data_IF_544422610579
#
_entry.id   IF_544422610579
#
_cell.length_a   1.000
_cell.length_b   1.000
_cell.length_c   1.000
_cell.angle_alpha   90.00
_cell.angle_beta   90.00
_cell.angle_gamma   90.00
#
_symmetry.space_group_name_H-M   'P 1'
#
loop_
_entity.id
_entity.type
_entity.pdbx_description
1 polymer ?
#
# COMPACT_ATOMS: atom_id res chain seq x y z
N UNK A 1 6.54 4.80 -6.40
CA UNK A 1 5.49 5.50 -7.39
C UNK A 1 5.72 6.52 -7.11
N UNK A 2 5.59 7.17 -8.69
CA UNK A 2 5.40 8.62 -9.07
C UNK A 2 4.25 9.64 -9.30
N UNK A 3 3.61 10.11 -8.45
CA UNK A 3 2.23 11.12 -8.58
C UNK A 3 2.67 12.61 -9.31
N UNK A 4 1.93 12.58 -10.21
CA UNK A 4 1.52 13.63 -11.20
C UNK A 4 0.87 14.61 -10.92
N UNK A 5 0.49 15.74 -10.88
CA UNK A 5 -0.25 16.84 -11.15
C UNK A 5 -0.52 17.24 -9.63
N UNK A 6 0.35 17.08 -8.81
CA UNK A 6 0.62 16.85 -7.02
C UNK A 6 0.00 18.73 -6.98
N UNK A 7 -1.11 19.37 -6.51
CA UNK A 7 -1.40 20.70 -6.16
C UNK A 7 -0.15 21.50 -5.15
N UNK A 8 0.75 21.97 -6.08
CA UNK A 8 1.43 22.88 -5.21
C UNK A 8 3.23 22.36 -5.54
N UNK A 9 3.31 21.12 -6.19
CA UNK A 9 4.47 21.04 -6.85
C UNK A 9 4.60 21.27 -8.72
N UNK A 10 5.30 21.86 -8.71
CA UNK A 10 6.02 22.30 -10.18
C UNK A 10 6.51 20.98 -10.95
N UNK A 11 6.65 19.73 -9.94
CA UNK A 11 7.66 18.67 -10.74
C UNK A 11 6.60 17.33 -10.20
N UNK A 12 6.50 15.78 -10.90
CA UNK A 12 6.24 14.86 -10.41
C UNK A 12 6.64 14.40 -8.86
N UNK A 13 6.35 14.43 -8.16
CA UNK A 13 6.79 13.82 -6.48
C UNK A 13 7.43 12.25 -6.66
N UNK A 14 8.51 12.11 -6.43
CA UNK A 14 8.35 10.25 -6.94
C UNK A 14 8.97 9.75 -5.24
N UNK A 15 8.47 8.72 -4.60
CA UNK A 15 8.71 7.91 -3.87
C UNK A 15 9.32 6.69 -3.38
N UNK A 16 9.90 5.69 -2.48
CA UNK A 16 10.11 4.45 -2.98
C UNK A 16 9.15 4.03 -1.35
N UNK A 17 9.03 2.46 -1.55
CA UNK A 17 8.48 1.97 -0.73
C UNK A 17 8.64 0.43 -0.28
N UNK A 18 8.38 -0.22 0.66
CA UNK A 18 8.17 -1.26 1.08
C UNK A 18 7.16 -2.20 1.52
N UNK A 19 6.95 -3.54 0.96
CA UNK A 19 5.42 -4.05 1.23
C UNK A 19 5.90 -5.22 1.69
N UNK A 20 4.96 -5.58 2.83
CA UNK A 20 4.85 -6.63 3.38
C UNK A 20 3.44 -7.22 3.07
N UNK A 21 3.78 -8.62 2.99
CA UNK A 21 2.81 -9.71 2.13
C UNK A 21 2.22 -10.35 3.45
N UNK A 22 1.24 -9.78 3.64
CA UNK A 22 0.10 -10.81 4.35
C UNK A 22 0.04 -12.51 4.07
N UNK A 23 1.05 -12.97 4.99
CA UNK A 23 0.86 -14.81 4.86
C UNK A 23 -0.04 -15.37 5.94
N UNK A 24 -0.30 -14.51 6.92
CA UNK A 24 -0.84 -15.82 7.81
C UNK A 24 0.58 -15.79 8.95
N UNK A 25 1.32 -15.99 8.51
CA UNK A 25 2.59 -16.06 9.42
C UNK A 25 3.82 -15.13 10.07
N UNK A 26 4.15 -14.24 8.67
CA UNK A 26 5.10 -13.52 9.38
C UNK A 26 4.75 -12.04 9.52
N UNK A 27 3.21 -11.91 8.86
CA UNK A 27 2.51 -10.50 8.41
C UNK A 27 0.71 -11.07 8.89
N UNK A 28 0.18 -10.55 9.41
CA UNK A 28 -1.10 -10.85 9.34
C UNK A 28 -2.06 -9.68 9.03
N UNK A 29 -3.25 -9.94 9.36
CA UNK A 29 -4.13 -8.75 9.16
C UNK A 29 -4.22 -7.70 10.07
N UNK A 30 -3.56 -7.96 11.13
CA UNK A 30 -3.25 -6.92 12.33
C UNK A 30 -1.97 -5.99 11.59
N UNK A 31 -1.48 -4.75 11.62
CA UNK A 31 -0.70 -4.40 11.28
C UNK A 31 0.02 -4.36 13.20
N UNK A 32 -0.13 -3.34 13.81
CA UNK A 32 0.43 -3.44 15.14
C UNK A 32 1.83 -2.77 15.11
N UNK A 33 1.80 -1.63 14.39
CA UNK A 33 2.43 -0.71 14.12
C UNK A 33 1.98 0.36 13.22
N UNK A 34 3.04 1.69 13.29
CA UNK A 34 2.06 2.93 12.14
C UNK A 34 0.78 3.08 13.41
N UNK A 35 1.27 3.42 14.27
CA UNK A 35 -0.48 3.67 15.10
C UNK A 35 -1.76 3.24 14.53
N UNK A 36 -1.48 2.08 13.55
CA UNK A 36 -3.23 1.59 13.35
C UNK A 36 -3.59 0.33 14.25
N UNK A 37 -4.63 0.76 14.64
CA UNK A 37 -5.39 -0.13 15.86
C UNK A 37 -5.62 -1.38 15.19
N UNK A 38 -6.80 -2.29 15.47
CA UNK A 38 -6.69 -3.37 15.00
C UNK A 38 -8.66 -3.70 14.65
N UNK A 39 -8.67 -2.25 15.44
CA UNK A 39 -10.50 -1.34 14.28
C UNK A 39 -10.21 -0.92 13.44
N UNK A 40 -8.47 -0.34 13.18
CA UNK A 40 -8.67 0.59 12.15
C UNK A 40 -8.47 -0.39 11.25
N UNK A 41 -7.06 -1.67 11.39
CA UNK A 41 -6.66 -2.69 10.35
C UNK A 41 -8.26 -2.83 9.88
N UNK A 42 -9.03 -3.40 10.34
CA UNK A 42 -10.54 -4.27 9.75
C UNK A 42 -11.15 -2.96 9.20
N UNK A 43 -11.55 -1.91 9.59
CA UNK A 43 -12.17 -0.97 8.97
C UNK A 43 -11.61 -0.57 7.23
N UNK A 44 -10.19 -0.48 7.56
CA UNK A 44 -9.39 -0.84 6.13
C UNK A 44 -9.73 -1.93 5.21
N UNK A 45 -9.51 -2.61 5.80
CA UNK A 45 -9.70 -3.74 4.98
C UNK A 45 -10.78 -4.80 5.23
N UNK A 46 -11.95 -4.12 5.21
CA UNK A 46 -13.25 -4.19 4.97
C UNK A 46 -13.63 -3.22 3.71
N UNK A 47 -12.74 -2.50 3.26
CA UNK A 47 -13.13 -1.48 1.85
C UNK A 47 -13.05 -2.14 0.63
N UNK A 48 -12.32 -3.84 1.20
CA UNK A 48 -12.09 -4.35 0.12
C UNK A 48 -13.35 -5.84 0.27
N UNK A 49 -13.71 -5.77 -1.03
CA UNK A 49 -14.87 -6.54 -1.21
C UNK A 49 -14.09 -8.25 -0.60
N UNK A 50 -13.12 -8.22 -1.92
CA UNK A 50 -12.19 -9.85 -1.82
C UNK A 50 -11.66 -9.88 0.29
N UNK A 51 -12.51 -8.55 0.98
CA UNK A 51 -11.71 -9.11 2.30
C UNK A 51 -13.04 -9.54 3.02
N UNK A 52 -14.62 -9.87 2.84
CA UNK A 52 -15.47 -9.93 3.15
C UNK A 52 -15.54 -11.29 3.36
N UNK A 53 -15.07 -12.42 2.77
CA UNK A 53 -14.84 -13.82 3.26
C UNK A 53 -14.62 -14.16 3.92
N UNK A 54 -13.26 -13.29 4.34
CA UNK A 54 -11.95 -13.58 5.49
C UNK A 54 -12.45 -13.27 7.05
N UNK A 55 -13.69 -12.09 7.06
CA UNK A 55 -13.31 -11.15 8.18
C UNK A 55 -14.11 -12.22 9.57
N UNK A 56 -14.64 -12.90 9.49
CA UNK A 56 -15.12 -13.72 10.35
C UNK A 56 -14.13 -14.38 11.22
N UNK A 57 -13.33 -15.14 10.46
CA UNK A 57 -11.88 -15.76 10.64
C UNK A 57 -10.99 -14.77 11.56
N UNK A 58 -10.29 -13.41 10.70
CA UNK A 58 -9.88 -12.55 11.31
C UNK A 58 -10.11 -12.06 12.45
N UNK A 59 -11.38 -11.56 12.91
CA UNK A 59 -12.19 -11.81 14.28
C UNK A 59 -11.66 -12.19 15.03
N UNK A 60 -12.19 -13.69 15.00
CA UNK A 60 -11.65 -14.97 15.41
C UNK A 60 -10.41 -14.99 16.12
N UNK A 61 -9.52 -14.39 15.61
CA UNK A 61 -7.87 -15.52 15.74
C UNK A 61 -6.95 -13.82 15.10
N UNK A 62 -7.24 -13.56 14.42
CA UNK A 62 -6.48 -12.34 13.78
C UNK A 62 -5.53 -12.81 12.31
N UNK A 63 -6.34 -13.54 11.59
CA UNK A 63 -6.35 -14.10 10.14
C UNK A 63 -5.05 -15.10 10.62
N UNK A 64 -5.06 -15.88 11.40
CA UNK A 64 -3.97 -16.51 12.03
C UNK A 64 -3.97 -18.19 11.17
N UNK A 65 -5.40 -18.35 10.98
CA UNK A 65 -5.46 -19.92 10.24
C UNK A 65 -5.94 -19.61 8.88
N UNK A 66 -6.03 -18.09 8.51
CA UNK A 66 -6.41 -18.35 6.93
C UNK A 66 -5.39 -18.77 5.64
N UNK A 67 -6.35 -19.73 5.06
CA UNK A 67 -4.99 -20.01 3.85
C UNK A 67 -5.24 -19.18 2.88
N UNK A 68 -4.37 -18.16 2.84
CA UNK A 68 -4.40 -17.29 1.84
C UNK A 68 -3.27 -18.12 0.65
N UNK A 69 -3.24 -19.50 0.18
CA UNK A 69 -2.42 -20.03 -0.97
C UNK A 69 -3.12 -20.20 -1.79
N UNK A 70 -4.06 -20.18 -2.49
CA UNK A 70 -5.13 -20.84 -3.53
C UNK A 70 -6.24 -19.52 -3.40
N UNK A 71 -5.86 -18.59 -2.52
CA UNK A 71 -6.90 -16.99 -2.74
C UNK A 71 -6.23 -16.15 -3.71
N UNK A 72 -7.60 -15.56 -5.20
CA UNK A 72 -7.35 -14.86 -6.25
C UNK A 72 -6.82 -13.87 -5.75
N UNK A 73 -6.65 -13.17 -4.61
CA UNK A 73 -6.12 -12.05 -4.56
C UNK A 73 -5.00 -11.99 -3.17
N UNK A 74 -3.98 -11.20 -2.93
CA UNK A 74 -2.91 -10.93 -2.63
C UNK A 74 -3.15 -9.28 -1.81
N UNK A 75 -3.19 -9.21 -0.48
CA UNK A 75 -2.93 -8.44 0.78
C UNK A 75 -1.69 -8.51 1.34
N UNK A 76 -1.43 -6.67 0.85
CA UNK A 76 0.04 -6.22 1.68
C UNK A 76 -0.06 -4.80 2.11
N UNK A 77 1.01 -4.79 2.73
CA UNK A 77 0.77 -3.34 3.52
C UNK A 77 2.16 -2.67 2.78
N UNK A 78 2.00 -1.65 2.03
CA UNK A 78 3.25 -0.65 1.42
C UNK A 78 3.41 0.37 2.39
N UNK A 79 4.52 0.65 2.99
CA UNK A 79 5.12 1.95 3.80
C UNK A 79 6.29 2.14 3.12
N UNK A 80 6.51 3.98 3.67
CA UNK A 80 7.17 4.51 2.86
C UNK A 80 8.59 3.67 3.72
N UNK A 81 9.65 3.85 2.58
CA UNK A 81 10.74 3.38 3.34
C UNK A 81 11.91 4.64 3.10
N UNK A 82 11.97 4.82 4.65
CA UNK A 82 12.95 5.91 4.91
C UNK A 82 14.48 5.65 4.88
N UNK A 83 14.99 5.65 3.58
CA UNK A 83 16.61 5.62 3.42
C UNK A 83 17.04 6.15 4.66
N UNK A 84 17.60 6.09 5.75
CA UNK A 84 18.49 6.94 6.51
C UNK A 84 19.92 6.94 6.21
N UNK A 85 20.65 6.85 4.41
CA UNK A 85 21.55 6.71 4.35
C UNK A 85 21.61 7.87 2.95
N UNK A 86 20.76 8.53 2.34
CA UNK A 86 20.38 9.76 1.79
C UNK A 86 18.47 10.48 2.58
N UNK A 87 19.06 11.62 3.42
CA UNK A 87 17.91 12.09 4.09
C UNK A 87 17.37 13.10 3.61
N UNK A 88 16.11 12.79 2.60
CA UNK A 88 15.53 13.96 1.86
C UNK A 88 15.04 14.69 3.29
N UNK A 89 15.69 15.86 4.04
CA UNK A 89 15.05 16.34 4.89
C UNK A 89 13.87 17.51 4.32
N UNK A 90 13.75 18.17 2.83
CA UNK A 90 12.54 18.33 2.12
C UNK A 90 12.68 17.61 0.93
N UNK A 91 11.13 18.03 0.39
CA UNK A 91 10.58 17.73 -0.85
C UNK A 91 11.64 18.48 -1.27
N UNK A 92 12.09 17.92 -2.82
CA UNK A 92 13.50 18.82 -3.41
C UNK A 92 12.64 19.86 -4.05
N UNK A 93 11.23 20.07 -4.40
CA UNK A 93 10.69 21.04 -5.08
C UNK A 93 9.41 21.25 -4.23
N UNK A 94 9.32 21.12 -3.27
CA UNK A 94 8.15 21.62 -2.81
C UNK A 94 7.86 21.98 -1.94
N UNK A 95 7.54 23.73 -0.99
CA UNK A 95 7.68 23.88 -0.25
C UNK A 95 6.58 22.87 0.93
N UNK A 96 6.95 23.35 2.72
CA UNK A 96 7.11 22.55 3.89
C UNK A 96 5.07 22.64 3.97
N UNK A 97 4.36 23.64 3.00
CA UNK A 97 3.11 24.05 2.96
C UNK A 97 1.83 22.91 1.74
N UNK A 98 2.78 21.61 0.86
CA UNK A 98 1.95 21.29 -0.31
C UNK A 98 1.06 20.54 0.12
N UNK A 99 0.70 19.68 1.88
CA UNK A 99 -0.48 19.47 2.35
C UNK A 99 -0.24 17.69 1.88
N UNK A 100 0.82 17.62 1.47
CA UNK A 100 1.11 16.24 1.24
C UNK A 100 1.96 15.37 2.70
N UNK A 101 1.33 14.47 3.15
CA UNK A 101 1.74 14.16 4.10
C UNK A 101 2.06 12.90 3.75
N UNK A 102 3.56 12.11 3.93
CA UNK A 102 3.96 10.42 3.39
C UNK A 102 4.29 9.56 4.37
N UNK A 103 3.91 10.62 5.82
CA UNK A 103 4.19 9.48 7.00
C UNK A 103 3.63 8.42 7.41
N UNK A 104 2.39 7.79 6.67
CA UNK A 104 1.01 6.82 6.56
C UNK A 104 1.90 5.80 5.87
N UNK A 105 0.87 4.75 5.70
CA UNK A 105 0.94 3.54 4.55
C UNK A 105 -0.50 3.26 4.10
N UNK A 106 -0.14 2.27 2.68
CA UNK A 106 -1.12 1.71 2.37
C UNK A 106 -1.43 0.31 2.88
N UNK A 107 -3.02 0.38 2.65
CA UNK A 107 -3.63 -1.13 3.03
C UNK A 107 -3.75 -1.20 1.17
N UNK A 108 -2.74 -2.23 0.93
CA UNK A 108 -3.49 -2.75 -0.45
C UNK A 108 -3.77 -4.28 -0.93
N UNK A 109 -4.56 -4.32 -1.98
CA UNK A 109 -5.19 -5.43 -2.47
C UNK A 109 -4.57 -5.91 -4.12
N UNK A 110 -4.51 -6.78 -4.03
CA UNK A 110 -3.44 -7.03 -5.49
C UNK A 110 -4.40 -8.46 -6.26
N UNK A 111 -5.07 -8.12 -7.55
CA UNK A 111 -5.63 -8.61 -8.29
C UNK A 111 -4.85 -10.14 -8.76
N UNK A 112 -4.66 -11.30 -8.47
CA UNK A 112 -3.79 -12.37 -9.60
C UNK A 112 -4.95 -12.99 -11.18
N UNK A 113 -5.70 -12.26 -11.34
CA UNK A 113 -6.89 -12.73 -12.34
C UNK A 113 -6.68 -11.50 -13.09
N UNK A 114 -6.60 -10.38 -12.97
CA UNK A 114 -6.68 -9.35 -13.89
C UNK A 114 -5.14 -7.78 -13.93
N UNK A 115 -4.15 -8.35 -12.88
CA UNK A 115 -3.70 -7.30 -12.08
C UNK A 115 -3.48 -6.05 -11.47
N UNK A 116 -4.89 -5.83 -11.29
CA UNK A 116 -5.28 -4.68 -10.98
C UNK A 116 -4.91 -4.38 -9.27
N UNK A 117 -4.59 -3.30 -8.82
CA UNK A 117 -3.98 -3.20 -7.69
C UNK A 117 -4.76 -1.93 -7.35
N UNK A 118 -5.76 -1.84 -5.71
CA UNK A 118 -6.20 -1.50 -5.19
C UNK A 118 -5.77 -0.91 -3.88
N UNK A 119 -5.91 0.13 -3.17
CA UNK A 119 -5.31 0.67 -1.91
C UNK A 119 -5.93 1.72 -1.26
N UNK A 120 -5.73 1.74 -0.15
CA UNK A 120 -6.18 3.22 0.47
C UNK A 120 -5.21 3.07 1.59
N UNK A 121 -5.16 4.78 1.44
CA UNK A 121 -4.11 5.44 2.56
C UNK A 121 -4.46 5.42 3.62
N UNK A 122 -3.87 5.50 4.81
CA UNK A 122 -3.82 5.66 6.40
C UNK A 122 -2.85 6.63 6.94
N UNK A 123 -3.41 7.13 7.88
CA UNK A 123 -2.80 7.81 8.24
C UNK A 123 -4.07 8.61 9.65
N UNK A 124 -3.29 8.36 10.40
CA UNK A 124 -4.75 8.98 11.66
C UNK A 124 -4.46 10.62 11.50
N UNK A 125 -3.90 11.38 11.44
CA UNK A 125 -4.15 12.65 11.07
C UNK A 125 -4.44 12.88 9.60
N UNK A 126 -4.38 12.27 8.48
CA UNK A 126 -5.09 12.72 7.38
C UNK A 126 -6.64 12.69 7.33
N UNK A 127 -7.09 13.21 6.34
CA UNK A 127 -8.58 11.80 5.87
C UNK A 127 -8.28 10.85 5.61
N UNK A 128 -9.06 10.51 5.79
CA UNK A 128 -9.71 9.06 6.10
C UNK A 128 -9.97 7.90 4.49
N UNK A 129 -9.22 7.00 3.80
CA UNK A 129 -9.74 6.72 2.73
C UNK A 129 -9.73 6.56 1.77
N UNK A 130 -8.81 7.73 1.78
CA UNK A 130 -7.96 8.18 -0.08
C UNK A 130 -7.37 6.56 -0.88
N UNK A 131 -8.15 6.86 -1.97
CA UNK A 131 -7.99 5.84 -2.87
C UNK A 131 -7.38 5.42 -3.85
N UNK A 132 -6.53 4.48 -3.82
CA UNK A 132 -5.57 4.35 -5.30
C UNK A 132 -6.13 2.99 -5.48
N UNK A 133 -5.99 3.34 -7.52
CA UNK A 133 -6.07 2.45 -8.36
C UNK A 133 -5.35 2.30 -9.31
N UNK A 134 -4.69 1.24 -9.72
CA UNK A 134 -3.91 1.02 -10.66
C UNK A 134 -4.06 0.00 -11.54
N UNK A 135 -3.59 -0.20 -12.56
CA UNK A 135 -3.83 -1.05 -13.49
C UNK A 135 -3.10 -1.09 -14.34
N UNK A 136 -2.05 -2.31 -14.63
CA UNK A 136 -1.59 -2.14 -16.08
C UNK A 136 -1.50 -1.95 -17.14
N UNK A 137 -1.15 -1.16 -17.89
CA UNK A 137 -0.72 -0.77 -18.80
C UNK A 137 -0.14 -1.58 -19.43
N UNK A 138 -0.01 -2.29 -21.37
CA UNK A 138 0.46 -2.50 -22.03
C UNK A 138 1.01 -1.48 -23.03
N UNK A 139 0.98 -0.52 -22.76
CA UNK A 139 1.54 0.25 -24.00
C UNK A 139 3.02 0.83 -23.62
N UNK A 140 3.60 0.70 -24.82
CA UNK A 140 4.93 0.15 -25.15
C UNK A 140 6.19 1.17 -24.91
N UNK A 141 5.34 2.37 -24.83
CA UNK A 141 6.17 3.99 -24.67
C UNK A 141 6.28 4.37 -23.16
N UNK A 142 5.67 3.90 -21.94
CA UNK A 142 5.72 4.58 -20.87
C UNK A 142 6.55 4.06 -19.70
N UNK A 143 6.47 2.35 -19.91
CA UNK A 143 7.16 1.34 -18.58
C UNK A 143 8.07 0.19 -18.78
N UNK A 144 8.61 0.14 -18.18
CA UNK A 144 9.58 -0.99 -18.55
C UNK A 144 8.73 -2.28 -17.50
N UNK A 145 8.52 -3.57 -18.30
CA UNK A 145 8.43 -4.81 -17.56
C UNK A 145 9.17 -5.89 -17.86
N UNK A 146 10.24 -6.69 -17.09
CA UNK A 146 10.83 -7.02 -17.12
C UNK A 146 10.27 -8.81 -16.77
N UNK A 147 10.23 -9.98 -17.88
CA UNK A 147 9.87 -10.77 -16.95
C UNK A 147 10.86 -11.97 -16.21
N UNK A 148 11.82 -11.58 -15.79
CA UNK A 148 12.98 -11.69 -14.80
C UNK A 148 13.77 -10.90 -14.53
N UNK A 149 14.20 -10.99 -13.40
CA UNK A 149 15.85 -9.82 -13.27
C UNK A 149 16.15 -11.14 -12.02
N UNK A 150 17.63 -10.76 -11.47
CA UNK A 150 18.29 -11.11 -10.96
C UNK A 150 19.26 -10.14 -10.39
N UNK A 151 19.07 -10.49 -8.71
CA UNK A 151 20.37 -9.31 -7.74
C UNK A 151 21.33 -9.59 -8.06
N UNK A 152 22.70 -9.04 -8.34
CA UNK A 152 23.69 -9.29 -8.25
C UNK A 152 24.94 -9.33 -6.82
#
# INVERSE_FOLDING_TARGET
>A
MEAVNVPLADTPVVTFWEGEIVDAKNYTFFTGKWEASPEDDIRHWSKFPSFTPLLSQIETDGGKSVDLSNYAYIFMVLHHLTFHRWKEQYFANVGVDCGLTIAGFYYVCFSCSDGSISGYYYDPNSSPFQKLELKCTNEKDSGFTFSSYELQ
#
